data_IF_610641068480
#
_entry.id   IF_610641068480
#
_cell.length_a   1.000
_cell.length_b   1.000
_cell.length_c   1.000
_cell.angle_alpha   90.00
_cell.angle_beta   90.00
_cell.angle_gamma   90.00
#
_symmetry.space_group_name_H-M   'P 1'
#
loop_
_entity.id
_entity.type
_entity.pdbx_description
1 polymer ?
#
# COMPACT_ATOMS: atom_id res chain seq x y z
N UNK A 1 16.04 23.71 -26.57
CA UNK A 1 15.27 23.06 -25.93
C UNK A 1 14.15 24.15 -25.64
N UNK A 2 12.81 23.79 -26.20
CA UNK A 2 11.80 24.17 -26.07
C UNK A 2 11.50 24.03 -24.88
N UNK A 3 10.99 25.12 -23.91
CA UNK A 3 10.62 24.60 -22.43
C UNK A 3 8.96 24.07 -22.50
N UNK A 4 8.47 22.68 -22.60
CA UNK A 4 7.01 22.67 -22.73
C UNK A 4 6.47 23.32 -21.35
N UNK A 5 5.10 24.19 -21.45
CA UNK A 5 4.86 24.93 -20.28
C UNK A 5 4.28 23.49 -19.10
N UNK A 6 4.57 23.99 -18.03
CA UNK A 6 4.30 23.27 -16.56
C UNK A 6 3.05 22.97 -16.77
N UNK A 7 2.19 23.58 -17.74
CA UNK A 7 0.73 22.94 -17.85
C UNK A 7 0.70 21.63 -18.59
N UNK A 8 1.24 21.59 -19.47
CA UNK A 8 1.50 20.11 -20.87
C UNK A 8 2.32 19.33 -19.62
N UNK A 9 3.12 19.53 -19.47
CA UNK A 9 3.73 18.29 -18.30
C UNK A 9 3.33 17.67 -17.35
N UNK A 10 2.23 18.74 -16.68
CA UNK A 10 1.30 18.32 -15.89
C UNK A 10 -0.04 17.30 -16.37
N UNK A 11 -0.18 17.83 -17.62
CA UNK A 11 -1.17 17.06 -18.34
C UNK A 11 -0.51 15.70 -18.83
N UNK A 12 0.27 15.13 -19.44
CA UNK A 12 0.88 14.07 -19.96
C UNK A 12 1.56 13.65 -18.81
N UNK A 13 1.80 14.02 -17.43
CA UNK A 13 2.10 13.08 -15.96
C UNK A 13 0.87 12.28 -15.51
N UNK A 14 -0.48 13.20 -15.56
CA UNK A 14 -1.66 12.74 -15.19
C UNK A 14 -2.00 11.94 -15.69
N UNK A 15 -2.08 12.00 -17.67
CA UNK A 15 -2.46 11.12 -18.69
C UNK A 15 -1.78 9.94 -18.23
N UNK A 16 -0.22 9.55 -18.25
CA UNK A 16 0.43 8.20 -17.48
C UNK A 16 -0.27 7.59 -16.50
N UNK A 17 -0.31 8.57 -15.09
CA UNK A 17 -1.48 7.98 -14.13
C UNK A 17 -2.39 7.27 -14.27
N UNK A 18 -3.53 7.84 -15.10
CA UNK A 18 -4.73 7.84 -15.80
C UNK A 18 -4.46 6.09 -16.19
N UNK A 19 -3.48 6.48 -17.37
CA UNK A 19 -2.79 4.76 -17.88
C UNK A 19 -2.64 3.89 -17.15
N UNK A 20 -2.35 4.32 -15.59
CA UNK A 20 -2.02 3.30 -15.00
C UNK A 20 0.09 2.94 -15.08
N UNK A 21 0.47 3.89 -16.04
CA UNK A 21 2.15 3.69 -15.90
C UNK A 21 2.54 4.85 -15.28
N UNK A 22 3.03 4.08 -13.87
CA UNK A 22 3.14 4.73 -12.85
C UNK A 22 4.67 5.73 -13.24
N UNK A 23 6.23 4.25 -14.06
CA UNK A 23 7.09 4.98 -14.51
C UNK A 23 7.15 5.95 -15.37
N UNK A 24 6.33 6.18 -16.41
CA UNK A 24 5.88 7.02 -17.23
C UNK A 24 5.31 8.41 -16.82
N UNK A 25 4.41 8.12 -15.68
CA UNK A 25 4.30 9.42 -14.89
C UNK A 25 4.60 9.95 -14.11
N UNK A 26 6.33 9.24 -13.63
CA UNK A 26 6.97 9.72 -12.83
C UNK A 26 7.84 10.32 -13.35
N UNK A 27 8.58 9.51 -14.44
CA UNK A 27 9.27 10.80 -15.66
C UNK A 27 9.01 12.21 -15.89
N UNK A 28 7.21 11.48 -15.87
CA UNK A 28 7.33 13.60 -16.39
C UNK A 28 7.32 14.39 -15.05
N UNK A 29 6.67 13.99 -14.12
CA UNK A 29 6.70 14.42 -12.80
C UNK A 29 8.62 15.03 -12.55
N UNK A 30 9.27 14.30 -13.22
CA UNK A 30 11.34 14.79 -12.81
C UNK A 30 10.91 15.89 -13.76
N UNK A 31 10.43 15.60 -14.65
CA UNK A 31 10.65 16.95 -16.16
C UNK A 31 9.96 18.10 -15.38
N UNK A 32 8.91 18.07 -14.61
CA UNK A 32 8.19 19.28 -13.89
C UNK A 32 9.21 19.87 -12.54
N UNK A 33 9.85 19.11 -12.19
CA UNK A 33 10.52 19.38 -10.83
C UNK A 33 11.89 20.21 -11.07
N UNK A 34 11.76 19.32 -12.46
CA UNK A 34 13.76 20.50 -13.06
C UNK A 34 13.32 22.33 -13.33
N UNK A 35 12.31 22.03 -14.57
CA UNK A 35 11.66 23.03 -15.14
C UNK A 35 11.09 24.09 -13.81
N UNK A 36 10.75 23.82 -12.62
CA UNK A 36 10.06 24.41 -12.10
C UNK A 36 11.22 24.79 -10.83
N UNK A 37 12.76 24.74 -10.66
CA UNK A 37 13.60 24.74 -10.15
C UNK A 37 14.25 26.30 -9.98
N UNK A 38 13.49 27.01 -10.71
CA UNK A 38 13.33 28.92 -10.66
C UNK A 38 11.98 29.23 -10.27
N UNK A 39 10.73 28.75 -10.25
CA UNK A 39 9.47 29.02 -9.88
C UNK A 39 8.98 29.94 -8.77
N UNK A 40 8.75 31.03 -8.41
CA UNK A 40 8.30 31.32 -7.19
C UNK A 40 7.02 31.52 -6.67
N UNK A 41 6.08 30.99 -7.72
CA UNK A 41 4.81 30.92 -7.47
C UNK A 41 4.06 29.04 -6.40
N UNK A 42 3.49 29.70 -5.59
CA UNK A 42 3.30 28.55 -4.86
C UNK A 42 2.15 27.47 -4.95
N UNK A 43 1.23 28.39 -5.94
CA UNK A 43 0.13 27.54 -6.42
C UNK A 43 0.46 26.34 -7.39
N UNK A 44 1.70 26.82 -8.19
CA UNK A 44 2.13 25.72 -9.20
C UNK A 44 3.12 24.70 -8.47
N UNK A 45 3.94 24.75 -7.00
CA UNK A 45 4.71 23.85 -6.13
C UNK A 45 3.64 23.05 -5.79
N UNK A 46 2.45 23.01 -5.45
CA UNK A 46 1.10 22.83 -4.64
C UNK A 46 0.36 21.67 -5.77
N UNK A 47 0.79 22.06 -7.09
CA UNK A 47 -0.05 21.01 -8.04
C UNK A 47 1.06 20.18 -8.34
N UNK A 48 2.65 20.14 -8.42
CA UNK A 48 3.27 19.26 -8.44
C UNK A 48 3.88 18.09 -7.52
N UNK A 49 3.56 18.80 -5.94
CA UNK A 49 3.85 18.02 -4.84
C UNK A 49 2.11 16.91 -4.78
N UNK A 50 0.94 17.65 -5.16
CA UNK A 50 0.02 16.90 -5.32
C UNK A 50 -0.16 15.58 -6.23
N UNK A 51 0.72 15.56 -7.27
CA UNK A 51 0.79 15.19 -8.39
C UNK A 51 1.73 13.85 -7.89
N UNK A 52 2.89 14.61 -7.25
CA UNK A 52 3.63 13.23 -6.78
C UNK A 52 3.39 12.73 -5.64
N UNK A 53 2.59 12.83 -4.49
CA UNK A 53 2.00 12.33 -3.46
C UNK A 53 0.39 11.16 -4.38
N UNK A 54 0.25 11.84 -5.64
CA UNK A 54 -0.74 10.96 -6.22
C UNK A 54 -0.42 10.11 -6.68
N UNK A 55 1.01 9.76 -7.28
CA UNK A 55 1.33 8.58 -7.67
C UNK A 55 2.27 7.51 -6.83
N UNK A 56 2.49 8.21 -5.43
CA UNK A 56 2.79 7.69 -4.05
C UNK A 56 1.98 6.76 -3.65
N UNK A 57 1.02 7.30 -3.26
CA UNK A 57 -0.51 6.74 -2.88
C UNK A 57 -1.05 5.66 -4.02
N UNK A 58 -0.59 5.37 -5.15
CA UNK A 58 -0.90 4.78 -6.15
C UNK A 58 -0.48 3.41 -6.33
N UNK A 59 1.07 3.74 -6.46
CA UNK A 59 2.28 2.88 -5.70
C UNK A 59 1.74 1.64 -4.68
N UNK A 60 2.03 2.46 -3.72
CA UNK A 60 1.56 1.78 -2.37
C UNK A 60 0.32 1.14 -2.34
N UNK A 61 -0.73 1.55 -3.00
CA UNK A 61 -1.94 0.82 -3.27
C UNK A 61 -1.93 -0.62 -3.80
N UNK A 62 -1.48 -0.34 -5.15
CA UNK A 62 -0.73 -1.52 -6.19
C UNK A 62 0.31 -2.39 -5.36
N UNK A 63 1.01 -1.85 -4.47
CA UNK A 63 1.76 -2.71 -3.67
C UNK A 63 1.49 -3.71 -2.50
N UNK A 64 0.26 -3.40 -1.70
CA UNK A 64 -0.84 -3.74 -0.72
C UNK A 64 -1.37 -4.78 -1.53
N UNK A 65 -2.07 -4.20 -2.53
CA UNK A 65 -3.18 -5.18 -2.62
C UNK A 65 -2.54 -6.54 -3.45
N UNK A 66 -1.47 -6.01 -4.24
CA UNK A 66 -0.42 -7.49 -4.93
C UNK A 66 0.05 -8.39 -3.46
N UNK A 67 0.61 -7.40 -2.43
CA UNK A 67 1.12 -8.25 -1.51
C UNK A 67 0.08 -9.08 -0.68
N UNK A 68 -1.17 -8.72 -0.19
CA UNK A 68 -2.25 -9.21 -0.06
C UNK A 68 -2.89 -10.69 -0.97
N UNK A 69 -2.76 -10.13 -1.92
CA UNK A 69 -2.85 -11.38 -2.72
C UNK A 69 -2.24 -12.59 -3.28
N UNK A 70 -0.61 -12.64 -3.78
CA UNK A 70 0.21 -13.28 -4.00
C UNK A 70 1.08 -13.85 -2.82
N UNK A 71 1.40 -13.34 -1.86
CA UNK A 71 2.52 -13.80 -1.08
C UNK A 71 3.76 -13.83 -1.68
N UNK A 72 3.91 -14.04 -2.93
CA UNK A 72 5.06 -14.05 -3.40
C UNK A 72 5.39 -12.49 -3.32
N UNK A 73 5.53 -11.87 -2.66
CA UNK A 73 5.55 -9.71 -2.33
C UNK A 73 6.66 -9.36 -3.35
N UNK A 74 8.06 -10.26 -3.32
CA UNK A 74 9.25 -9.38 -3.91
C UNK A 74 9.49 -9.09 -5.40
N UNK A 75 9.25 -10.38 -6.17
CA UNK A 75 10.08 -10.55 -7.40
C UNK A 75 8.81 -9.46 -8.31
N UNK A 76 7.58 -9.82 -8.01
CA UNK A 76 6.68 -9.31 -8.81
C UNK A 76 6.23 -8.03 -8.49
N UNK A 77 6.42 -7.39 -7.73
CA UNK A 77 6.79 -5.66 -7.23
C UNK A 77 7.96 -4.67 -7.31
N UNK A 78 9.09 -5.69 -7.45
CA UNK A 78 9.79 -4.47 -7.65
C UNK A 78 9.97 -2.78 -8.13
N UNK A 79 9.15 -3.24 -9.40
CA UNK A 79 9.03 -1.43 -10.44
C UNK A 79 7.91 -0.49 -9.62
N UNK A 80 7.26 -1.59 -9.01
CA UNK A 80 6.29 -0.74 -7.81
C UNK A 80 6.77 0.03 -6.82
N UNK A 81 7.64 -0.84 -6.26
CA UNK A 81 8.50 -0.41 -4.89
C UNK A 81 9.63 0.65 -5.76
N UNK A 82 10.18 0.40 -6.73
CA UNK A 82 11.49 1.68 -7.03
C UNK A 82 10.58 2.88 -7.73
N UNK A 83 9.29 2.85 -8.06
CA UNK A 83 8.63 3.91 -7.99
C UNK A 83 8.53 4.63 -6.95
N UNK A 84 7.75 3.77 -5.89
CA UNK A 84 7.83 4.63 -4.46
C UNK A 84 8.99 5.13 -3.75
N UNK A 85 10.07 4.46 -4.18
CA UNK A 85 11.14 5.19 -3.40
C UNK A 85 11.40 6.00 -4.48
N UNK A 86 11.67 6.01 -5.67
CA UNK A 86 12.17 7.43 -6.57
C UNK A 86 10.59 8.65 -6.67
N UNK A 87 9.57 8.45 -6.27
CA UNK A 87 8.75 9.60 -6.32
C UNK A 87 8.84 10.13 -4.87
N UNK A 88 9.54 9.48 -3.59
CA UNK A 88 9.63 9.78 -2.33
C UNK A 88 10.70 10.68 -2.31
N UNK A 89 12.32 10.09 -3.14
CA UNK A 89 12.92 10.92 -3.45
C UNK A 89 13.18 12.18 -4.15
N UNK A 90 12.23 12.50 -5.27
CA UNK A 90 11.68 13.92 -5.83
C UNK A 90 10.93 14.58 -4.93
N UNK A 91 10.15 13.95 -3.96
CA UNK A 91 9.15 15.02 -2.92
C UNK A 91 10.30 15.43 -1.97
N UNK A 92 11.08 14.57 -1.59
CA UNK A 92 12.30 15.73 -0.68
C UNK A 92 13.01 16.54 -1.76
N UNK A 93 13.29 16.65 -2.75
CA UNK A 93 14.03 17.47 -3.34
C UNK A 93 13.64 18.82 -3.47
N UNK A 94 12.15 18.20 -4.12
CA UNK A 94 11.23 19.67 -4.11
C UNK A 94 10.38 20.78 -3.14
N UNK A 95 10.80 19.72 -1.73
CA UNK A 95 10.63 20.47 -0.20
C UNK A 95 11.81 21.09 0.66
N UNK A 96 13.09 20.70 0.02
CA UNK A 96 14.36 21.50 0.71
C UNK A 96 14.19 23.24 0.88
N UNK A 97 13.41 23.54 -0.70
CA UNK A 97 13.75 24.70 -1.76
C UNK A 97 13.19 25.86 -0.62
N UNK A 98 11.83 25.71 0.20
CA UNK A 98 11.04 26.72 0.54
C UNK A 98 9.35 26.60 1.22
N UNK A 99 9.64 25.02 1.59
CA UNK A 99 8.34 24.56 2.48
C UNK A 99 8.66 24.88 3.81
N UNK A 100 7.21 25.22 4.56
CA UNK A 100 7.25 25.02 6.14
C UNK A 100 7.51 23.82 6.89
N UNK A 101 8.32 23.81 7.85
CA UNK A 101 8.54 23.02 8.36
C UNK A 101 7.73 21.32 8.58
N UNK A 102 6.46 21.23 8.56
CA UNK A 102 5.75 20.53 8.44
C UNK A 102 5.94 19.70 7.05
N UNK A 103 5.71 19.71 6.36
CA UNK A 103 6.08 19.32 4.44
C UNK A 103 6.96 19.09 4.19
N UNK A 104 8.31 19.67 5.11
CA UNK A 104 9.92 19.25 4.77
C UNK A 104 10.03 17.42 5.56
N UNK A 105 9.17 17.61 7.24
CA UNK A 105 9.46 16.54 8.08
C UNK A 105 8.67 15.51 7.11
N UNK A 106 7.21 15.71 6.55
CA UNK A 106 6.75 14.63 6.06
C UNK A 106 7.28 13.91 4.84
N UNK A 107 8.18 14.92 4.48
CA UNK A 107 8.92 14.19 2.89
C UNK A 107 9.99 13.29 3.39
N UNK A 108 10.67 14.21 4.32
CA UNK A 108 11.93 12.97 5.20
C UNK A 108 11.35 11.77 5.69
N UNK A 109 10.11 11.68 6.32
CA UNK A 109 10.02 10.96 6.85
C UNK A 109 9.34 9.48 5.66
N UNK A 110 8.67 10.35 4.50
CA UNK A 110 8.50 9.06 3.07
C UNK A 110 9.69 8.91 3.10
N UNK A 111 10.46 9.46 2.57
CA UNK A 111 11.95 8.88 1.76
C UNK A 111 12.41 7.76 2.94
N UNK A 112 12.95 8.09 4.13
CA UNK A 112 13.09 7.00 5.07
C UNK A 112 12.46 5.67 5.13
N UNK A 113 11.44 5.72 5.10
CA UNK A 113 10.59 4.52 5.39
C UNK A 113 10.30 4.37 3.72
N UNK A 114 10.59 4.95 3.00
CA UNK A 114 10.54 3.75 1.27
C UNK A 114 12.02 3.29 0.91
N UNK A 115 13.27 4.11 1.78
CA UNK A 115 14.30 3.34 1.64
C UNK A 115 14.35 2.09 2.85
N UNK A 116 13.91 2.06 3.93
CA UNK A 116 13.50 0.58 4.50
C UNK A 116 12.59 -0.15 3.73
N UNK A 117 11.77 -0.46 3.17
CA UNK A 117 10.95 -0.97 1.82
C UNK A 117 12.11 -1.35 0.89
N UNK A 118 12.64 -0.14 0.44
CA UNK A 118 13.92 -1.12 -0.30
C UNK A 118 15.28 -1.28 0.04
N UNK A 119 15.61 -1.13 1.21
CA UNK A 119 16.12 -2.59 1.49
C UNK A 119 16.15 -3.98 2.33
N UNK A 120 14.64 -4.12 2.64
CA UNK A 120 13.70 -5.32 2.81
C UNK A 120 13.93 -6.39 1.10
N UNK A 121 13.51 -5.03 0.34
CA UNK A 121 13.12 -5.88 -0.81
C UNK A 121 14.36 -6.51 -1.78
N UNK A 122 16.05 -5.30 -1.60
CA UNK A 122 17.19 -6.04 -2.04
C UNK A 122 17.97 -7.05 -0.88
N UNK A 123 17.67 -7.32 0.21
CA UNK A 123 18.23 -8.05 1.05
C UNK A 123 17.45 -9.22 0.75
N UNK A 124 16.61 -9.78 0.50
CA UNK A 124 15.54 -10.23 -0.22
C UNK A 124 15.93 -11.53 -1.19
N UNK A 125 16.18 -9.97 -2.38
CA UNK A 125 16.83 -10.88 -3.89
C UNK A 125 18.30 -11.37 -3.64
N UNK A 126 18.76 -11.10 -2.71
CA UNK A 126 20.34 -11.51 -2.75
C UNK A 126 20.31 -13.18 -1.52
N UNK A 127 19.19 -13.10 -1.15
CA UNK A 127 19.39 -14.57 -0.63
C UNK A 127 17.93 -15.41 -1.24
N UNK A 128 17.83 -15.32 -2.39
CA UNK A 128 17.30 -16.03 -3.10
C UNK A 128 16.07 -16.86 -2.63
N UNK A 129 15.31 -16.40 -1.58
CA UNK A 129 14.27 -17.22 -1.05
C UNK A 129 13.24 -16.81 -1.30
N UNK A 130 12.69 -18.27 -2.00
CA UNK A 130 11.17 -18.90 -2.24
C UNK A 130 10.26 -18.58 -1.06
N UNK A 131 10.70 -17.79 -0.13
CA UNK A 131 9.08 -17.95 0.86
C UNK A 131 9.76 -16.19 1.90
N UNK A 132 8.92 -15.38 1.97
CA UNK A 132 9.03 -14.04 2.71
C UNK A 132 8.76 -14.68 4.69
N UNK A 133 9.42 -14.22 5.41
CA UNK A 133 9.18 -14.48 6.49
C UNK A 133 8.03 -13.85 7.03
N UNK A 134 7.24 -14.27 8.00
CA UNK A 134 6.13 -13.56 8.36
C UNK A 134 7.10 -11.97 9.46
N UNK A 135 7.66 -12.26 9.83
CA UNK A 135 8.49 -10.72 10.30
C UNK A 135 8.65 -9.74 8.99
N UNK A 136 9.52 -9.56 8.04
CA UNK A 136 9.55 -9.15 6.68
C UNK A 136 8.24 -8.70 6.03
N UNK A 137 7.39 -9.45 6.24
CA UNK A 137 6.12 -8.94 5.68
C UNK A 137 5.05 -8.58 6.55
N UNK A 138 5.57 -8.54 7.71
CA UNK A 138 4.82 -7.44 8.54
C UNK A 138 5.50 -6.09 8.66
N UNK A 139 6.53 -6.34 8.65
CA UNK A 139 7.64 -4.81 8.87
C UNK A 139 7.54 -3.99 7.06
N UNK A 140 7.48 -5.16 6.14
CA UNK A 140 6.84 -3.86 4.87
C UNK A 140 5.77 -3.82 4.67
N UNK A 141 4.57 -4.03 5.23
CA UNK A 141 3.13 -3.99 5.23
C UNK A 141 3.46 -2.84 6.02
N UNK A 142 3.64 -2.69 7.04
CA UNK A 142 3.62 -1.70 7.91
C UNK A 142 4.20 -0.59 7.43
N UNK A 143 5.63 -0.65 7.12
CA UNK A 143 6.05 0.59 6.30
C UNK A 143 5.53 1.51 5.33
N UNK A 144 4.89 0.31 4.34
CA UNK A 144 4.08 0.50 3.13
C UNK A 144 2.69 1.23 3.14
N UNK A 145 2.22 1.05 4.40
CA UNK A 145 0.85 2.14 4.78
C UNK A 145 1.50 3.00 5.19
N UNK A 146 2.29 3.27 5.77
CA UNK A 146 2.81 4.02 6.85
C UNK A 146 3.66 5.59 5.66
N UNK A 147 3.85 4.92 4.69
CA UNK A 147 4.23 5.71 3.58
C UNK A 147 2.96 6.50 2.59
N UNK A 148 2.47 5.14 2.45
CA UNK A 148 1.19 5.97 1.60
C UNK A 148 0.20 6.80 2.57
N UNK A 149 -0.27 6.38 4.34
CA UNK A 149 -0.58 7.34 5.15
C UNK A 149 0.18 8.97 4.69
N UNK A 150 1.39 9.06 4.50
CA UNK A 150 2.38 9.99 4.55
C UNK A 150 2.03 10.96 3.73
N UNK A 151 1.80 10.20 2.06
CA UNK A 151 1.51 10.60 1.11
C UNK A 151 0.43 11.65 0.83
N UNK A 152 -0.73 11.09 1.09
CA UNK A 152 -2.46 11.34 1.09
C UNK A 152 -2.13 12.18 2.01
N UNK A 153 -1.58 12.61 3.56
CA UNK A 153 -1.69 13.74 4.20
C UNK A 153 -0.53 14.95 3.78
N UNK A 154 0.33 14.57 2.68
CA UNK A 154 1.24 15.68 1.84
C UNK A 154 0.46 15.96 1.05
N UNK A 155 -0.84 15.31 0.25
CA UNK A 155 -1.41 16.00 -1.05
C UNK A 155 -2.93 16.84 -0.34
N UNK A 156 -2.69 16.83 0.87
CA UNK A 156 -4.04 17.57 1.25
C UNK A 156 -5.54 16.74 0.96
N UNK A 157 -5.65 15.90 0.90
CA UNK A 157 -6.12 14.97 1.09
C UNK A 157 -6.33 13.85 2.03
N UNK A 158 -7.56 14.26 2.90
CA UNK A 158 -7.86 13.49 4.03
C UNK A 158 -8.30 12.12 3.34
N UNK A 159 -8.51 11.92 2.19
CA UNK A 159 -8.78 10.73 1.15
C UNK A 159 -7.74 9.69 1.54
N UNK A 160 -8.67 8.61 2.08
CA UNK A 160 -7.80 7.16 2.56
C UNK A 160 -7.00 6.89 1.82
N UNK A 161 -6.57 6.45 1.52
CA UNK A 161 -4.85 5.35 1.09
C UNK A 161 -5.98 4.50 0.05
N UNK A 162 -6.83 3.90 0.60
CA UNK A 162 -7.68 2.85 0.07
C UNK A 162 -8.91 3.61 -0.03
N UNK A 163 -9.65 4.11 -0.73
CA UNK A 163 -11.00 4.13 -0.74
C UNK A 163 -12.10 2.87 -0.40
N UNK A 164 -13.03 3.25 0.56
CA UNK A 164 -13.81 2.24 1.04
C UNK A 164 -14.35 0.86 0.52
N UNK A 165 -14.62 0.60 -0.75
CA UNK A 165 -14.45 0.00 -1.62
C UNK A 165 -13.52 -1.35 -2.30
N UNK A 166 -12.46 -0.14 -2.02
CA UNK A 166 -11.27 -1.38 -1.99
C UNK A 166 -10.51 -1.77 -0.90
N UNK A 167 -10.86 -1.24 0.61
CA UNK A 167 -10.65 -1.73 1.36
C UNK A 167 -11.03 -2.70 1.70
N UNK A 168 -12.51 -2.98 1.50
CA UNK A 168 -13.48 -4.44 1.27
C UNK A 168 -12.91 -5.58 0.82
N UNK A 169 -12.18 -5.57 -0.77
CA UNK A 169 -11.72 -5.74 -1.29
C UNK A 169 -10.21 -6.78 -0.75
N UNK A 170 -9.46 -6.16 -0.39
CA UNK A 170 -8.31 -6.15 0.18
C UNK A 170 -8.05 -6.96 1.02
N UNK A 171 -9.44 -6.00 2.57
CA UNK A 171 -9.53 -7.37 3.57
C UNK A 171 -9.91 -8.72 3.14
N UNK A 172 -11.17 -8.99 1.62
CA UNK A 172 -11.20 -10.08 1.36
C UNK A 172 -10.14 -10.87 0.89
N UNK A 173 -9.50 -10.51 0.39
CA UNK A 173 -8.28 -11.13 -0.78
C UNK A 173 -7.22 -11.71 0.49
N UNK A 174 -6.88 -10.24 1.78
CA UNK A 174 -6.35 -10.66 3.01
C UNK A 174 -6.62 -11.72 3.88
N UNK A 175 -7.98 -12.14 4.07
CA UNK A 175 -8.52 -12.76 4.85
C UNK A 175 -8.78 -14.64 3.93
N UNK A 176 -8.59 -14.72 2.24
CA UNK A 176 -9.18 -15.34 1.46
C UNK A 176 -7.21 -16.33 2.29
N UNK A 177 -6.46 -15.25 1.73
CA UNK A 177 -4.76 -15.96 1.57
C UNK A 177 -4.45 -16.42 3.32
N UNK A 178 -4.72 -15.65 4.20
CA UNK A 178 -4.94 -16.25 5.66
C UNK A 178 -4.97 -17.66 5.58
N UNK A 179 -6.38 -17.70 5.08
CA UNK A 179 -7.02 -19.06 4.76
C UNK A 179 -6.04 -20.31 4.03
N UNK A 180 -5.58 -19.76 2.93
CA UNK A 180 -4.70 -20.69 1.92
C UNK A 180 -3.73 -20.90 2.48
N UNK A 181 -2.64 -20.18 3.56
CA UNK A 181 -1.25 -20.58 4.60
C UNK A 181 -1.80 -21.13 5.43
N UNK A 182 -3.08 -21.89 5.63
CA UNK A 182 -3.41 -23.17 6.47
C UNK A 182 -4.03 -24.10 5.72
N UNK A 183 -3.95 -24.55 4.76
CA UNK A 183 -4.41 -25.54 4.11
C UNK A 183 -3.57 -26.70 4.06
N UNK A 184 -4.46 -27.84 5.19
CA UNK A 184 -3.84 -29.12 5.49
C UNK A 184 -3.83 -30.33 4.65
N UNK A 185 -4.41 -29.96 3.31
CA UNK A 185 -4.58 -31.12 2.48
C UNK A 185 -3.36 -30.34 1.23
N UNK A 186 -2.37 -30.09 1.12
CA UNK A 186 -0.89 -29.84 -0.31
C UNK A 186 0.09 -30.88 -0.44
N UNK A 187 -0.02 -31.17 -1.41
CA UNK A 187 1.00 -32.62 -1.89
C UNK A 187 2.44 -32.15 -1.50
N UNK A 188 2.64 -30.94 -1.04
CA UNK A 188 4.25 -30.62 -0.38
C UNK A 188 3.38 -29.39 0.72
N UNK A 189 4.72 -30.04 2.12
CA UNK A 189 4.30 -29.21 3.24
C UNK A 189 4.47 -27.75 3.37
N UNK A 190 4.67 -27.29 1.92
CA UNK A 190 5.14 -25.85 1.94
C UNK A 190 4.17 -24.19 2.58
N UNK A 191 2.85 -25.08 2.33
CA UNK A 191 1.97 -23.93 2.69
C UNK A 191 1.11 -23.90 4.01
N UNK A 192 1.50 -24.02 5.35
CA UNK A 192 1.37 -24.14 6.36
C UNK A 192 1.71 -23.14 7.29
N UNK A 193 1.67 -21.52 7.40
CA UNK A 193 2.46 -20.56 7.87
C UNK A 193 1.34 -20.01 8.71
N UNK A 194 1.13 -20.14 9.52
CA UNK A 194 0.27 -19.76 10.87
C UNK A 194 0.70 -18.40 11.34
N UNK A 195 1.88 -17.79 10.95
CA UNK A 195 2.98 -16.65 11.50
C UNK A 195 2.16 -15.63 10.44
N UNK A 196 1.83 -15.80 8.92
CA UNK A 196 1.80 -15.03 8.05
C UNK A 196 0.31 -15.26 8.26
N UNK A 197 -0.30 -15.79 7.99
CA UNK A 197 -2.14 -15.66 8.80
C UNK A 197 -2.20 -15.14 9.44
N UNK A 198 -1.71 -15.00 11.11
CA UNK A 198 -1.66 -13.87 12.07
C UNK A 198 -1.16 -12.48 11.50
N UNK A 199 -0.40 -12.49 10.96
CA UNK A 199 -0.18 -10.88 9.83
C UNK A 199 -1.09 -9.95 9.12
N UNK A 200 -1.28 -11.03 8.24
CA UNK A 200 -2.53 -10.91 6.96
C UNK A 200 -4.01 -10.91 8.23
N UNK A 201 -4.35 -11.66 9.44
CA UNK A 201 -5.56 -10.63 9.57
C UNK A 201 -5.64 -9.58 10.93
N UNK A 202 -4.26 -9.52 11.18
CA UNK A 202 -4.07 -8.41 12.31
C UNK A 202 -3.76 -6.87 11.46
N UNK A 203 -3.02 -7.27 10.12
CA UNK A 203 -3.14 -6.03 9.15
C UNK A 203 -4.23 -5.53 8.68
N UNK A 204 -5.43 -6.37 8.77
CA UNK A 204 -6.95 -6.09 8.14
C UNK A 204 -7.82 -5.53 9.54
N UNK A 205 -7.07 -5.67 10.47
CA UNK A 205 -7.83 -5.51 11.77
C UNK A 205 -7.09 -4.60 12.14
N UNK A 206 -6.21 -3.91 12.38
CA UNK A 206 -5.60 -2.42 12.73
C UNK A 206 -5.42 -1.64 11.73
N UNK A 207 -5.06 -2.12 10.34
CA UNK A 207 -4.95 -0.84 9.21
C UNK A 207 -6.52 -0.80 7.87
N UNK A 208 -6.71 -2.12 7.97
CA UNK A 208 -8.08 -1.53 6.93
C UNK A 208 -9.31 -1.58 7.05
N UNK A 209 -9.72 -2.14 8.72
CA UNK A 209 -10.99 -2.19 9.44
C UNK A 209 -11.29 -1.17 10.09
N UNK A 210 -10.91 -0.24 10.59
CA UNK A 210 -10.89 0.78 11.06
C UNK A 210 -12.14 2.22 10.23
N UNK A 211 -11.89 2.22 8.92
CA UNK A 211 -12.62 3.00 8.39
C UNK A 211 -13.37 2.49 7.54
N UNK A 212 -14.08 1.43 8.07
CA UNK A 212 -15.57 0.91 7.44
C UNK A 212 -16.51 1.23 8.54
N UNK A 213 -17.19 1.44 8.15
CA UNK A 213 -18.52 2.15 9.21
C UNK A 213 -19.07 0.92 10.06
N UNK A 214 -19.43 1.51 11.52
CA UNK A 214 -19.20 1.00 12.48
C UNK A 214 -20.21 -0.15 12.80
N UNK A 215 -21.70 -0.47 12.20
CA UNK A 215 -22.89 -1.32 12.38
C UNK A 215 -22.10 -2.83 11.29
N UNK A 216 -21.13 -2.65 10.19
CA UNK A 216 -20.53 -4.17 9.97
C UNK A 216 -18.98 -4.18 9.75
N UNK A 217 -18.70 -3.45 10.38
CA UNK A 217 -17.18 -3.68 11.28
C UNK A 217 -17.55 -4.51 12.23
N UNK A 218 -18.61 -4.84 13.29
CA UNK A 218 -18.58 -5.15 14.31
C UNK A 218 -18.42 -6.53 14.66
N UNK A 219 -18.74 -7.14 13.60
CA UNK A 219 -18.87 -8.73 13.26
C UNK A 219 -17.57 -9.08 12.51
N UNK A 220 -17.58 -8.31 11.51
CA UNK A 220 -16.48 -8.37 10.68
C UNK A 220 -14.93 -8.84 11.76
N UNK A 221 -15.17 -7.27 12.53
CA UNK A 221 -13.94 -7.74 13.90
C UNK A 221 -13.75 -8.78 14.72
N UNK A 222 -15.33 -9.40 15.02
CA UNK A 222 -14.86 -10.51 15.89
C UNK A 222 -14.70 -11.80 15.53
N UNK A 223 -15.07 -11.87 14.28
CA UNK A 223 -14.37 -13.35 13.76
C UNK A 223 -13.25 -12.92 13.06
N UNK A 224 -12.38 -11.95 12.93
CA UNK A 224 -11.09 -11.65 13.04
C UNK A 224 -10.12 -11.96 14.78
N UNK A 225 -10.65 -11.27 15.60
CA UNK A 225 -10.54 -11.60 16.82
C UNK A 225 -10.59 -13.28 17.19
N UNK A 226 -11.71 -14.06 17.06
CA UNK A 226 -11.74 -15.39 17.04
C UNK A 226 -11.09 -16.28 16.10
N UNK A 227 -10.30 -15.30 15.18
CA UNK A 227 -9.56 -16.32 14.38
C UNK A 227 -8.04 -15.88 14.37
N UNK A 228 -7.67 -14.32 14.98
CA UNK A 228 -6.40 -14.28 16.03
C UNK A 228 -6.18 -15.42 17.05
N UNK A 229 -7.25 -15.51 17.82
CA UNK A 229 -7.18 -15.96 19.15
C UNK A 229 -6.73 -17.52 18.62
N UNK A 230 -7.66 -18.12 17.44
CA UNK A 230 -7.43 -19.55 17.17
C UNK A 230 -5.97 -19.91 16.64
N UNK A 231 -5.53 -18.66 15.58
CA UNK A 231 -4.30 -18.91 15.12
C UNK A 231 -3.01 -18.80 16.10
N UNK A 232 -3.55 -17.85 17.16
CA UNK A 232 -2.15 -18.17 18.81
C UNK A 232 -2.68 -19.18 18.87
N UNK A 233 -3.63 -20.19 19.26
CA UNK A 233 -3.78 -21.56 19.76
C UNK A 233 -3.40 -22.83 18.80
N UNK A 234 -3.16 -22.19 17.65
CA UNK A 234 -2.76 -23.43 16.16
C UNK A 234 -3.91 -24.74 16.05
N UNK A 235 -4.80 -23.56 16.25
CA UNK A 235 -6.26 -25.12 16.71
C UNK A 235 -7.28 -24.73 14.54
N UNK A 236 -6.62 -25.71 14.15
CA UNK A 236 -6.90 -25.31 11.97
C UNK A 236 -8.28 -25.41 11.86
N UNK A 237 -9.34 -25.87 12.99
CA UNK A 237 -10.54 -26.38 12.51
C UNK A 237 -10.96 -24.89 12.38
N UNK A 238 -10.86 -23.86 13.83
CA UNK A 238 -11.59 -22.96 14.59
C UNK A 238 -10.99 -21.94 13.97
N UNK A 239 -9.72 -21.68 13.83
CA UNK A 239 -8.99 -20.83 12.58
C UNK A 239 -9.76 -20.92 11.52
N UNK A 240 -9.93 -21.60 10.70
CA UNK A 240 -10.62 -21.72 9.50
C UNK A 240 -11.73 -21.41 9.59
N UNK A 241 -12.46 -21.66 10.52
CA UNK A 241 -14.32 -21.78 10.85
C UNK A 241 -14.20 -19.72 10.42
N UNK A 242 -13.18 -19.42 11.86
CA UNK A 242 -13.25 -17.81 11.70
C UNK A 242 -13.36 -17.12 10.56
N UNK A 243 -12.09 -17.63 10.54
CA UNK A 243 -11.46 -16.93 9.09
C UNK A 243 -12.75 -17.03 7.81
N UNK A 244 -13.10 -18.09 7.53
CA UNK A 244 -14.48 -18.33 6.43
C UNK A 244 -15.62 -17.32 6.90
N UNK A 245 -16.03 -17.47 8.55
CA UNK A 245 -17.21 -16.53 8.20
C UNK A 245 -16.57 -14.59 8.56
N UNK A 246 -15.38 -14.33 8.81
CA UNK A 246 -14.81 -13.10 8.42
C UNK A 246 -15.11 -12.81 7.18
N UNK A 247 -14.38 -13.86 6.02
CA UNK A 247 -14.30 -13.49 4.60
C UNK A 247 -15.94 -13.34 3.68
N UNK A 248 -16.55 -14.25 4.37
CA UNK A 248 -18.54 -14.37 4.02
C UNK A 248 -18.65 -12.88 4.50
N UNK A 249 -18.26 -12.55 5.27
CA UNK A 249 -19.23 -10.98 6.11
C UNK A 249 -18.45 -9.97 4.97
N UNK A 250 -17.37 -9.91 4.70
CA UNK A 250 -16.51 -9.20 3.72
C UNK A 250 -17.26 -8.88 2.45
N UNK A 251 -17.25 -10.45 1.95
CA UNK A 251 -18.04 -10.18 0.43
C UNK A 251 -18.95 -10.12 0.53
N UNK A 252 -20.59 -10.64 1.35
CA UNK A 252 -21.62 -10.01 1.22
C UNK A 252 -21.75 -8.00 1.20
N UNK A 253 -20.74 -7.80 2.11
CA UNK A 253 -20.57 -6.17 2.10
C UNK A 253 -19.94 -5.83 0.65
N UNK A 254 -18.80 -6.29 0.10
CA UNK A 254 -18.77 -6.18 -1.19
C UNK A 254 -19.97 -6.22 -2.26
N UNK A 255 -20.50 -6.97 -2.39
CA UNK A 255 -21.69 -7.00 -3.30
C UNK A 255 -22.62 -6.30 -2.74
N UNK A 256 -23.25 -5.98 -1.83
CA UNK A 256 -24.44 -4.91 -1.30
C UNK A 256 -23.83 -3.60 -2.29
N UNK A 257 -22.18 -3.07 -1.65
CA UNK A 257 -22.07 -1.64 -2.16
C UNK A 257 -21.51 -1.91 -3.64
N UNK A 258 -21.58 -2.80 -4.09
CA UNK A 258 -21.19 -2.85 -5.78
C UNK A 258 -22.39 -2.43 -6.62
N UNK A 259 -23.67 -2.71 -6.05
CA UNK A 259 -25.26 -2.01 -7.15
C UNK A 259 -25.76 -1.05 -6.66
N UNK A 260 -25.35 0.12 -5.91
CA UNK A 260 -25.53 1.35 -5.20
C UNK A 260 -24.26 2.32 -5.98
#
# INVERSE_FOLDING_TARGET
MTTESIDVLLINARTKLNQGDLPAALIWARQLSVAQAGVSELEERRKVTGLLAEIAVTACRRVLTACLRSGEVFERLESDVQVLEDTSLVLLAFTRSSDSGIASLTAHAMVARAKTIAGILADKKRRQSLTTSAEELDSFLAELWEVGSSAASFAGTSDEIIDKGSRVKMAETALSNAGYELTFFSIFKRFNDWDKATVYCRHVKEKVLPGLEIHHVASANRHIDEALAALKARDHNKSKTALKAAHKVMKNYTWNHAQD
#
